data_IF_377662133070
#
_entry.id   IF_377662133070
#
_cell.length_a   1.000
_cell.length_b   1.000
_cell.length_c   1.000
_cell.angle_alpha   90.00
_cell.angle_beta   90.00
_cell.angle_gamma   90.00
#
_symmetry.space_group_name_H-M   'P 1'
#
loop_
_entity.id
_entity.type
_entity.pdbx_description
1 polymer ?
#
# COMPACT_ATOMS: atom_id res chain seq x y z
N UNK A 1 -3.94 38.11 22.56
CA UNK A 1 -4.33 39.21 22.07
C UNK A 1 -4.08 39.52 20.63
N UNK A 2 -5.56 38.56 19.99
CA UNK A 2 -6.97 38.97 19.67
C UNK A 2 -7.35 39.74 18.10
N UNK A 3 -7.66 39.47 17.04
CA UNK A 3 -8.35 39.75 16.23
C UNK A 3 -6.91 39.71 15.07
N UNK A 4 -7.50 38.89 14.19
CA UNK A 4 -7.80 38.61 12.66
C UNK A 4 -9.16 37.23 12.39
N UNK A 5 -10.55 38.52 13.28
CA UNK A 5 -11.40 37.47 12.74
C UNK A 5 -11.72 37.47 11.06
N UNK A 6 -11.26 36.90 10.07
CA UNK A 6 -11.43 37.09 8.76
C UNK A 6 -11.92 35.86 8.18
N UNK A 7 -12.79 35.47 8.70
CA UNK A 7 -13.31 33.95 7.77
C UNK A 7 -12.66 32.86 7.20
N UNK A 8 -11.56 32.52 7.80
CA UNK A 8 -10.63 31.56 7.28
C UNK A 8 -11.14 30.54 7.76
N UNK A 9 -11.12 29.96 6.16
CA UNK A 9 -11.87 28.43 5.85
C UNK A 9 -10.92 27.36 6.52
N UNK A 10 -11.18 26.45 7.48
CA UNK A 10 -10.32 26.19 8.62
C UNK A 10 -9.92 24.77 7.25
N UNK A 11 -8.62 24.38 7.59
CA UNK A 11 -8.12 23.24 6.63
C UNK A 11 -8.74 22.22 7.00
N UNK A 12 -9.57 21.86 8.08
CA UNK A 12 -10.49 20.81 8.67
C UNK A 12 -11.82 20.90 7.75
N UNK A 13 -12.14 22.09 7.20
CA UNK A 13 -13.51 22.56 6.65
C UNK A 13 -13.26 21.80 5.23
N UNK A 14 -11.78 22.15 4.61
CA UNK A 14 -11.14 21.75 3.34
C UNK A 14 -11.50 20.72 3.03
N UNK A 15 -10.83 19.50 4.15
CA UNK A 15 -10.56 18.08 3.98
C UNK A 15 -11.78 17.11 3.95
N UNK A 16 -13.07 18.01 4.89
CA UNK A 16 -14.19 17.03 4.77
C UNK A 16 -14.79 17.69 3.41
N UNK A 17 -15.04 18.67 3.57
CA UNK A 17 -15.21 19.18 1.36
C UNK A 17 -14.78 17.77 0.91
N UNK A 18 -13.68 18.18 0.79
CA UNK A 18 -12.63 17.33 -0.25
C UNK A 18 -12.93 16.07 -0.41
N UNK A 19 -13.31 15.19 0.87
CA UNK A 19 -13.94 13.89 1.14
C UNK A 19 -15.16 13.81 0.69
N UNK A 20 -16.21 14.41 0.74
CA UNK A 20 -17.31 14.30 0.56
C UNK A 20 -17.18 14.54 -0.99
N UNK A 21 -16.77 15.60 -1.72
CA UNK A 21 -16.86 15.39 -3.49
C UNK A 21 -15.89 14.54 -4.33
N UNK A 22 -14.75 13.45 -3.09
CA UNK A 22 -14.62 12.39 -3.43
C UNK A 22 -15.72 10.99 -3.70
N UNK A 23 -16.20 11.22 -2.52
CA UNK A 23 -17.22 9.89 -2.18
C UNK A 23 -18.52 10.13 -3.52
N UNK A 24 -18.95 11.52 -3.07
CA UNK A 24 -19.61 12.01 -4.73
C UNK A 24 -19.11 11.66 -6.48
N UNK A 25 -18.10 12.21 -6.21
CA UNK A 25 -17.69 11.07 -7.42
C UNK A 25 -17.14 9.85 -7.72
N UNK A 26 -17.49 8.79 -6.87
CA UNK A 26 -17.08 7.54 -6.63
C UNK A 26 -18.52 7.34 -6.88
N UNK A 27 -19.78 8.01 -6.43
CA UNK A 27 -21.25 7.57 -6.60
C UNK A 27 -22.05 7.51 -8.37
N UNK A 28 -21.17 8.68 -8.71
CA UNK A 28 -21.46 9.53 -10.26
C UNK A 28 -20.56 8.15 -10.98
N UNK A 29 -19.07 8.00 -10.74
CA UNK A 29 -18.79 6.66 -11.35
C UNK A 29 -19.42 5.41 -11.85
N UNK A 30 -20.34 5.55 -10.85
CA UNK A 30 -20.82 3.42 -10.41
C UNK A 30 -22.15 4.07 -11.52
N UNK A 31 -22.59 5.34 -11.25
CA UNK A 31 -24.20 5.36 -12.05
C UNK A 31 -23.73 5.72 -13.47
N UNK A 32 -22.73 5.82 -14.05
CA UNK A 32 -22.28 6.28 -15.20
C UNK A 32 -22.12 4.64 -16.19
N UNK A 33 -21.65 4.11 -15.28
CA UNK A 33 -21.57 2.47 -16.05
C UNK A 33 -23.23 1.55 -15.73
N UNK A 34 -24.07 2.74 -15.39
CA UNK A 34 -25.21 2.14 -16.09
C UNK A 34 -26.20 3.03 -16.73
N UNK A 35 -25.44 4.22 -16.83
CA UNK A 35 -26.13 5.12 -17.68
C UNK A 35 -25.00 5.45 -18.97
N UNK A 36 -25.06 5.38 -19.62
CA UNK A 36 -24.22 6.54 -20.67
C UNK A 36 -24.79 7.40 -21.18
N UNK A 37 -24.76 8.25 -20.72
CA UNK A 37 -25.17 9.85 -20.42
C UNK A 37 -23.56 11.01 -20.70
N UNK A 38 -23.92 11.86 -21.63
CA UNK A 38 -22.53 13.19 -21.42
C UNK A 38 -22.57 13.75 -20.34
N UNK A 39 -23.77 13.65 -19.74
CA UNK A 39 -23.86 14.40 -18.42
C UNK A 39 -22.04 14.53 -17.58
N UNK A 40 -22.15 12.78 -17.59
CA UNK A 40 -20.91 12.48 -16.77
C UNK A 40 -19.37 13.27 -16.80
N UNK A 41 -19.80 13.27 -18.27
CA UNK A 41 -18.41 14.00 -18.55
C UNK A 41 -18.07 15.63 -18.25
N UNK A 42 -19.44 16.09 -18.02
CA UNK A 42 -19.09 17.80 -17.21
C UNK A 42 -19.00 17.37 -15.68
N UNK A 43 -19.37 16.43 -15.25
CA UNK A 43 -19.12 16.38 -14.04
C UNK A 43 -17.94 15.81 -13.36
N UNK A 44 -17.29 15.18 -14.12
CA UNK A 44 -15.70 14.58 -14.36
C UNK A 44 -15.04 16.07 -14.21
N UNK A 45 -15.46 16.89 -15.07
CA UNK A 45 -14.53 18.18 -15.74
C UNK A 45 -14.90 19.25 -14.51
N UNK A 46 -16.03 19.52 -13.84
CA UNK A 46 -16.16 20.10 -12.44
C UNK A 46 -16.01 19.20 -11.20
N UNK A 47 -15.50 18.50 -11.04
CA UNK A 47 -14.77 17.25 -9.59
C UNK A 47 -13.35 18.33 -10.04
N UNK A 48 -12.74 18.11 -11.11
CA UNK A 48 -11.19 18.48 -11.59
C UNK A 48 -11.13 20.25 -10.82
N UNK A 49 -11.63 20.78 -11.71
CA UNK A 49 -11.83 22.29 -11.83
C UNK A 49 -11.87 22.46 -9.83
N UNK A 50 -12.56 21.80 -9.42
CA UNK A 50 -13.09 21.76 -7.38
C UNK A 50 -11.36 21.36 -6.92
N UNK A 51 -10.72 20.39 -7.70
CA UNK A 51 -9.39 19.61 -6.95
C UNK A 51 -8.70 20.99 -6.94
N UNK A 52 -8.43 21.34 -8.47
CA UNK A 52 -7.47 22.69 -8.47
C UNK A 52 -7.62 23.81 -7.88
N UNK A 53 -8.86 23.77 -7.50
CA UNK A 53 -9.20 25.36 -6.80
C UNK A 53 -8.76 25.18 -5.19
N UNK A 54 -9.49 23.58 -5.04
CA UNK A 54 -8.68 23.12 -3.82
C UNK A 54 -7.41 23.55 -3.24
N UNK A 55 -6.64 22.91 -4.17
CA UNK A 55 -5.04 23.36 -3.87
C UNK A 55 -4.53 24.34 -3.97
N UNK A 56 -4.96 25.68 -5.05
CA UNK A 56 -4.53 26.77 -4.67
C UNK A 56 -4.74 27.22 -3.61
N UNK A 57 -6.02 27.14 -3.19
CA UNK A 57 -6.75 27.47 -1.58
C UNK A 57 -5.63 27.37 -0.39
N UNK A 58 -5.64 25.75 -0.56
CA UNK A 58 -4.51 25.08 0.30
C UNK A 58 -3.10 25.92 0.33
N UNK A 59 -2.87 26.10 -0.70
CA UNK A 59 -0.96 26.66 -1.32
C UNK A 59 -1.23 27.72 -0.47
N UNK A 60 -2.48 28.83 -0.12
CA UNK A 60 -2.50 30.09 0.08
C UNK A 60 -2.53 30.24 1.63
N UNK A 61 -3.04 29.53 1.95
CA UNK A 61 -3.56 29.19 3.44
C UNK A 61 -1.98 28.83 4.00
N UNK A 62 -1.49 27.64 3.72
CA UNK A 62 -0.34 27.22 3.86
C UNK A 62 1.06 27.71 4.08
N UNK A 63 1.39 28.30 2.81
CA UNK A 63 2.40 28.75 2.19
C UNK A 63 3.23 27.31 1.38
N UNK A 64 3.77 28.07 0.29
CA UNK A 64 4.26 26.32 -0.50
C UNK A 64 5.57 25.84 0.16
N UNK A 65 6.18 26.29 1.04
CA UNK A 65 6.93 25.27 1.88
C UNK A 65 6.50 24.42 2.56
N UNK A 66 5.12 24.84 4.07
CA UNK A 66 4.67 23.81 4.71
C UNK A 66 3.44 22.81 3.81
N UNK A 67 3.49 23.28 2.96
CA UNK A 67 2.47 22.82 1.97
C UNK A 67 3.05 21.49 1.17
N UNK A 68 4.19 21.55 0.55
CA UNK A 68 5.17 20.42 0.60
C UNK A 68 6.26 19.93 1.73
N UNK A 69 5.69 19.97 3.23
CA UNK A 69 5.98 19.05 4.58
C UNK A 69 5.28 18.24 4.18
N UNK A 70 3.96 18.26 4.31
CA UNK A 70 2.54 17.29 4.51
C UNK A 70 2.89 16.22 3.62
N UNK A 71 2.86 14.86 4.00
CA UNK A 71 2.61 13.70 2.89
C UNK A 71 1.18 13.31 2.36
N UNK A 72 0.20 14.62 2.89
CA UNK A 72 -0.90 14.51 2.46
C UNK A 72 -1.48 15.30 1.55
N UNK A 73 -0.36 16.19 1.46
CA UNK A 73 -0.79 17.60 0.79
C UNK A 73 0.10 17.45 -0.45
N UNK A 74 1.45 16.28 -0.46
CA UNK A 74 2.28 15.68 -1.26
C UNK A 74 1.49 15.07 -2.35
N UNK A 75 0.49 14.22 -1.49
CA UNK A 75 -0.36 13.21 -2.35
C UNK A 75 -0.94 14.07 -3.10
N UNK A 76 -2.06 14.74 -2.98
CA UNK A 76 -2.80 15.53 -3.41
C UNK A 76 -2.61 16.30 -4.49
N UNK A 77 -1.03 16.73 -4.68
CA UNK A 77 -0.91 17.68 -5.69
C UNK A 77 -0.77 16.48 -6.65
N UNK A 78 0.21 15.48 -6.16
CA UNK A 78 0.20 14.21 -7.24
C UNK A 78 -0.87 13.65 -8.13
N UNK A 79 -1.73 13.45 -7.20
CA UNK A 79 -3.24 12.98 -7.88
C UNK A 79 -3.89 14.35 -9.02
N UNK A 80 -3.91 15.75 -8.29
CA UNK A 80 -4.06 16.26 -9.24
C UNK A 80 -3.12 16.83 -10.53
N UNK A 81 -2.05 16.54 -10.77
CA UNK A 81 -0.95 16.26 -11.75
C UNK A 81 -1.16 15.44 -12.88
N UNK A 82 -1.51 13.94 -12.16
CA UNK A 82 -1.96 12.83 -13.17
C UNK A 82 -3.37 13.23 -13.53
N UNK A 83 -4.59 13.84 -12.75
CA UNK A 83 -5.64 14.49 -13.53
C UNK A 83 -5.15 15.25 -14.61
N UNK A 84 -4.48 16.33 -14.48
CA UNK A 84 -4.80 17.24 -15.80
C UNK A 84 -3.69 16.42 -16.72
N UNK A 85 -2.80 16.08 -16.52
CA UNK A 85 -1.82 15.54 -17.74
C UNK A 85 -2.52 14.27 -18.53
N UNK A 86 -3.62 13.69 -17.62
CA UNK A 86 -4.63 12.85 -18.82
C UNK A 86 -5.51 13.29 -20.12
N UNK A 87 -5.79 14.78 -19.42
CA UNK A 87 -6.96 15.73 -20.57
C UNK A 87 -6.55 15.18 -21.88
N UNK A 88 -5.02 15.88 -22.32
CA UNK A 88 -4.67 15.85 -23.24
C UNK A 88 -4.68 14.59 -24.22
N UNK A 89 -4.44 13.80 -23.41
CA UNK A 89 -4.17 12.25 -23.87
C UNK A 89 -5.61 11.53 -23.79
N UNK A 90 -6.81 12.62 -24.09
CA UNK A 90 -8.28 11.28 -24.40
C UNK A 90 -8.54 11.35 -25.53
N UNK A 91 -7.56 11.62 -26.52
CA UNK A 91 -7.61 10.64 -27.87
C UNK A 91 -7.25 9.25 -28.12
N UNK A 92 -7.10 8.86 -26.82
CA UNK A 92 -6.02 6.84 -26.83
C UNK A 92 -7.09 6.16 -25.98
N UNK A 93 -7.57 4.91 -26.13
CA UNK A 93 -7.69 4.23 -24.92
C UNK A 93 -7.32 3.91 -23.24
N UNK A 94 -5.98 4.63 -23.38
CA UNK A 94 -5.44 4.77 -21.98
C UNK A 94 -6.03 5.86 -20.99
N UNK A 95 -7.09 6.42 -21.53
CA UNK A 95 -8.07 7.42 -21.07
C UNK A 95 -8.61 7.01 -19.81
N UNK A 96 -9.14 5.19 -20.21
CA UNK A 96 -9.78 4.33 -19.15
C UNK A 96 -8.93 4.38 -17.82
N UNK A 97 -7.56 3.85 -18.08
CA UNK A 97 -6.88 3.91 -17.07
C UNK A 97 -6.51 4.81 -16.54
N UNK A 98 -6.01 6.39 -16.64
CA UNK A 98 -6.15 7.49 -15.86
C UNK A 98 -7.01 7.91 -15.49
N UNK A 99 -8.92 7.20 -15.55
CA UNK A 99 -10.01 7.83 -15.07
C UNK A 99 -9.71 6.93 -13.75
N UNK A 100 -9.11 5.74 -13.98
CA UNK A 100 -9.31 4.43 -12.44
C UNK A 100 -7.95 4.63 -11.47
N UNK A 101 -6.71 5.78 -12.08
CA UNK A 101 -5.99 6.73 -10.91
C UNK A 101 -6.67 7.63 -9.78
N UNK A 102 -7.82 8.41 -11.21
CA UNK A 102 -8.50 8.92 -10.12
C UNK A 102 -9.12 8.37 -8.83
N UNK A 103 -9.67 7.34 -8.77
CA UNK A 103 -10.13 6.11 -7.70
C UNK A 103 -9.27 6.03 -6.81
N UNK A 104 -8.33 6.15 -6.47
CA UNK A 104 -7.04 5.89 -5.84
C UNK A 104 -7.22 7.30 -4.81
N UNK A 105 -7.79 8.72 -5.30
CA UNK A 105 -8.56 9.42 -4.37
C UNK A 105 -9.28 8.99 -3.31
N UNK A 106 -9.90 8.13 -3.31
CA UNK A 106 -11.02 7.46 -2.16
C UNK A 106 -10.05 7.65 -0.79
N UNK A 107 -8.60 7.57 -1.07
CA UNK A 107 -7.45 7.42 0.12
C UNK A 107 -7.98 8.67 1.10
N UNK A 108 -8.12 10.09 0.58
CA UNK A 108 -9.05 10.94 1.20
C UNK A 108 -10.15 11.16 2.08
N UNK A 109 -10.74 9.95 1.67
CA UNK A 109 -11.86 9.47 2.77
C UNK A 109 -11.54 9.28 4.22
N UNK A 110 -10.37 8.99 4.73
CA UNK A 110 -9.42 9.05 5.95
C UNK A 110 -9.38 9.79 6.61
N UNK A 111 -9.50 11.28 5.87
CA UNK A 111 -8.99 12.92 6.30
C UNK A 111 -10.93 12.84 7.18
N UNK A 112 -11.28 12.32 6.66
CA UNK A 112 -12.62 12.49 7.81
C UNK A 112 -12.80 11.68 9.24
N UNK A 113 -12.26 10.31 8.29
CA UNK A 113 -12.49 9.67 9.46
C UNK A 113 -12.14 9.66 11.30
N UNK A 114 -11.93 9.31 12.34
CA UNK A 114 -11.95 9.81 13.47
C UNK A 114 -9.91 8.52 13.08
N UNK A 115 -8.94 8.91 13.84
CA UNK A 115 -7.71 8.31 13.31
C UNK A 115 -7.25 7.68 12.01
N UNK A 116 -8.13 8.40 11.06
CA UNK A 116 -7.75 7.73 9.74
C UNK A 116 -6.45 8.10 9.37
N UNK A 117 -5.99 9.39 9.59
CA UNK A 117 -3.85 9.51 9.15
C UNK A 117 -3.37 8.27 10.09
N UNK A 118 -3.51 7.76 11.38
CA UNK A 118 -3.46 6.85 12.22
C UNK A 118 -3.11 5.38 11.24
N UNK A 119 -4.33 5.06 11.20
CA UNK A 119 -5.06 4.24 10.57
C UNK A 119 -3.88 3.93 8.91
N UNK A 120 -3.73 4.99 8.28
CA UNK A 120 -3.04 5.20 7.15
C UNK A 120 -1.73 5.09 7.27
N UNK A 121 -0.97 6.09 8.49
CA UNK A 121 0.20 5.42 8.66
C UNK A 121 0.80 4.46 9.60
N UNK A 122 -0.35 4.26 9.60
CA UNK A 122 -0.16 2.32 11.03
C UNK A 122 -0.06 0.92 9.37
N UNK A 123 -0.26 1.73 8.45
CA UNK A 123 -0.42 0.64 7.22
C UNK A 123 0.71 0.32 6.91
N UNK A 124 1.42 1.66 6.29
CA UNK A 124 2.86 2.58 5.75
C UNK A 124 3.46 1.93 6.61
N UNK A 125 3.59 1.93 8.31
CA UNK A 125 4.38 1.55 9.20
C UNK A 125 4.33 -0.22 8.94
N UNK A 126 3.59 -1.19 8.91
CA UNK A 126 3.51 -2.32 8.22
C UNK A 126 3.93 -2.59 7.44
N UNK A 127 4.05 -1.96 6.35
CA UNK A 127 4.39 -2.13 5.01
C UNK A 127 6.14 -2.07 4.69
N UNK A 128 6.49 -1.37 5.81
CA UNK A 128 7.51 -0.79 5.89
C UNK A 128 8.36 -1.59 6.61
N UNK A 129 7.97 -2.05 7.74
CA UNK A 129 8.37 -3.24 9.08
C UNK A 129 8.42 -4.70 8.27
N UNK A 130 7.53 -4.63 7.05
CA UNK A 130 7.54 -6.04 6.42
C UNK A 130 8.44 -6.22 5.01
N UNK A 131 9.01 -4.54 4.84
CA UNK A 131 9.94 -4.71 3.21
C UNK A 131 10.61 -5.44 2.95
N UNK A 132 11.63 -6.29 4.15
CA UNK A 132 12.39 -7.37 3.47
C UNK A 132 12.32 -8.45 3.22
N UNK A 133 11.03 -9.04 3.74
CA UNK A 133 10.01 -10.28 3.15
C UNK A 133 9.71 -9.64 2.24
N UNK A 134 8.43 -8.92 1.89
CA UNK A 134 7.96 -8.21 0.88
C UNK A 134 8.99 -8.34 -0.68
N UNK A 135 10.07 -8.42 -0.37
CA UNK A 135 11.09 -8.50 -1.58
C UNK A 135 11.56 -9.75 -1.91
N UNK A 136 11.31 -10.12 -0.89
CA UNK A 136 11.48 -12.26 -0.94
C UNK A 136 10.54 -12.66 -1.41
N UNK A 137 9.59 -12.22 -1.20
CA UNK A 137 8.87 -12.89 -1.41
C UNK A 137 8.05 -12.80 -2.70
N UNK A 138 8.57 -11.43 -3.66
CA UNK A 138 8.41 -10.68 -4.82
C UNK A 138 9.58 -11.69 -5.98
N UNK A 139 10.29 -11.85 -5.21
CA UNK A 139 11.73 -12.42 -5.66
C UNK A 139 11.24 -14.11 -5.75
N UNK A 140 11.14 -14.58 -5.14
CA UNK A 140 10.38 -16.11 -5.38
C UNK A 140 9.30 -16.11 -6.24
N UNK A 141 8.20 -15.12 -6.26
CA UNK A 141 7.20 -15.35 -7.07
C UNK A 141 7.94 -14.94 -9.20
N UNK A 142 8.73 -13.71 -8.79
CA UNK A 142 9.55 -13.57 -10.32
C UNK A 142 10.14 -14.68 -10.62
N UNK A 143 11.05 -15.45 -9.50
CA UNK A 143 11.77 -16.31 -9.95
C UNK A 143 11.33 -17.71 -10.50
N UNK A 144 10.19 -18.38 -9.83
CA UNK A 144 9.17 -19.54 -9.97
C UNK A 144 8.62 -19.01 -11.54
N UNK A 145 7.64 -17.99 -11.64
CA UNK A 145 6.94 -17.50 -12.97
C UNK A 145 8.18 -17.60 -14.14
N UNK A 146 9.57 -17.22 -14.25
CA UNK A 146 10.55 -17.48 -15.08
C UNK A 146 10.81 -18.87 -15.36
N UNK A 147 10.81 -19.75 -14.20
CA UNK A 147 10.82 -21.00 -14.50
C UNK A 147 9.93 -21.47 -15.05
N UNK A 148 8.76 -21.58 -14.85
CA UNK A 148 7.21 -22.27 -15.25
C UNK A 148 7.55 -21.38 -16.85
N UNK A 149 7.44 -20.52 -17.25
CA UNK A 149 7.25 -19.82 -18.65
C UNK A 149 8.67 -20.51 -19.22
N UNK A 150 9.87 -20.72 -18.95
CA UNK A 150 11.02 -21.24 -19.26
C UNK A 150 10.05 -22.85 -19.72
N UNK A 151 9.91 -23.66 -18.62
CA UNK A 151 9.42 -25.13 -19.06
C UNK A 151 8.58 -25.52 -19.74
N UNK A 152 7.59 -24.42 -19.49
CA UNK A 152 5.78 -24.79 -19.67
C UNK A 152 5.33 -24.23 -20.71
N UNK A 153 6.40 -23.33 -20.83
CA UNK A 153 5.51 -22.00 -22.47
C UNK A 153 5.07 -22.59 -23.76
N UNK A 154 5.74 -23.46 -24.01
CA UNK A 154 5.10 -24.24 -25.31
C UNK A 154 4.14 -25.48 -25.01
N UNK A 155 4.17 -25.99 -23.90
CA UNK A 155 3.15 -27.44 -23.80
C UNK A 155 2.37 -27.19 -22.98
N UNK A 156 2.04 -25.88 -22.51
CA UNK A 156 0.88 -25.04 -21.21
C UNK A 156 1.01 -23.90 -21.33
N UNK A 157 0.49 -23.08 -22.56
CA UNK A 157 0.42 -21.52 -23.13
C UNK A 157 -0.24 -21.08 -22.50
N UNK A 158 -1.85 -21.71 -21.96
CA UNK A 158 -2.46 -21.18 -21.10
C UNK A 158 -2.21 -20.44 -19.84
N UNK A 159 -1.53 -21.35 -19.37
CA UNK A 159 -0.80 -20.82 -17.83
C UNK A 159 0.49 -20.03 -18.48
N UNK A 160 1.19 -20.35 -19.02
CA UNK A 160 2.94 -20.17 -19.00
C UNK A 160 3.40 -19.10 -20.53
N UNK A 161 2.27 -18.77 -21.43
CA UNK A 161 2.53 -18.22 -22.46
C UNK A 161 3.17 -16.64 -22.46
N UNK A 162 3.18 -15.97 -21.69
CA UNK A 162 4.12 -14.77 -21.40
C UNK A 162 4.59 -14.93 -19.66
N UNK A 163 5.70 -14.15 -19.18
CA UNK A 163 6.38 -13.84 -18.06
C UNK A 163 5.04 -13.32 -16.87
N UNK A 164 3.92 -12.73 -17.58
CA UNK A 164 3.07 -11.86 -16.97
C UNK A 164 2.02 -13.00 -16.52
N UNK A 165 1.67 -13.60 -18.09
CA UNK A 165 0.64 -15.05 -17.34
C UNK A 165 1.65 -15.68 -16.19
N UNK A 166 2.44 -16.08 -16.83
CA UNK A 166 3.28 -17.12 -15.81
C UNK A 166 3.17 -16.71 -14.08
N UNK A 167 3.51 -15.36 -13.93
CA UNK A 167 3.28 -14.49 -12.78
C UNK A 167 2.26 -14.78 -12.35
N UNK A 168 0.56 -14.53 -12.57
CA UNK A 168 -0.41 -14.71 -12.44
C UNK A 168 -0.07 -16.29 -12.05
N UNK A 169 -0.28 -17.34 -12.94
CA UNK A 169 -0.41 -18.86 -12.29
C UNK A 169 0.83 -19.19 -10.92
N UNK A 170 2.00 -18.80 -10.73
CA UNK A 170 2.91 -18.87 -9.31
C UNK A 170 2.11 -17.88 -8.87
N UNK A 171 1.44 -16.89 -8.83
CA UNK A 171 0.69 -16.09 -7.76
C UNK A 171 -0.16 -16.83 -7.03
N UNK A 172 -1.08 -17.52 -8.09
CA UNK A 172 -2.35 -18.33 -7.39
C UNK A 172 -1.90 -19.57 -6.82
N UNK A 173 -0.92 -20.41 -7.52
CA UNK A 173 -0.52 -21.55 -6.57
C UNK A 173 0.67 -21.16 -5.61
N UNK A 174 1.08 -19.74 -5.04
CA UNK A 174 1.71 -19.26 -4.02
C UNK A 174 0.75 -18.69 -3.31
N UNK A 175 -0.46 -18.46 -3.45
CA UNK A 175 -1.37 -17.98 -2.26
C UNK A 175 -2.50 -19.24 -2.39
N UNK A 176 -2.27 -20.20 -2.52
CA UNK A 176 -2.79 -21.33 -2.52
C UNK A 176 -4.39 -21.34 -2.95
N UNK A 177 -4.58 -20.64 -4.18
CA UNK A 177 -5.48 -20.31 -4.86
C UNK A 177 -5.92 -21.64 -5.83
N UNK A 178 -6.40 -22.03 -6.23
CA UNK A 178 -6.78 -23.27 -7.07
C UNK A 178 -5.90 -23.76 -7.61
N UNK A 179 -5.03 -23.98 -7.07
CA UNK A 179 -3.45 -24.85 -7.31
C UNK A 179 -3.77 -26.26 -7.73
N UNK A 180 -4.84 -26.71 -7.98
CA UNK A 180 -4.90 -27.98 -8.41
C UNK A 180 -5.19 -27.84 -9.74
N UNK A 181 -5.84 -26.67 -10.24
CA UNK A 181 -6.21 -26.65 -11.71
C UNK A 181 -4.77 -26.53 -12.72
N UNK A 182 -4.20 -26.61 -12.30
CA UNK A 182 -2.24 -26.41 -13.14
C UNK A 182 -2.61 -28.06 -13.63
N UNK A 183 -2.57 -28.36 -12.90
CA UNK A 183 -2.02 -30.38 -13.18
C UNK A 183 -2.88 -31.05 -13.62
N UNK A 184 -4.28 -30.19 -12.92
CA UNK A 184 -5.48 -31.35 -13.72
C UNK A 184 -5.60 -30.74 -15.15
N UNK A 185 -5.16 -29.95 -15.59
CA UNK A 185 -5.45 -29.13 -16.88
C UNK A 185 -4.65 -30.04 -17.64
N UNK A 186 -3.79 -31.07 -17.73
CA UNK A 186 -2.80 -31.56 -18.08
C UNK A 186 -3.43 -33.18 -18.13
N UNK A 187 -4.24 -34.28 -19.13
CA UNK A 187 -4.83 -35.32 -19.33
C UNK A 187 -3.51 -36.21 -19.33
N UNK A 188 -3.35 -37.33 -17.76
CA UNK A 188 -2.58 -38.05 -17.49
C UNK A 188 -2.38 -38.81 -18.47
N UNK A 189 -3.13 -39.65 -19.04
CA UNK A 189 -3.53 -40.88 -20.31
C UNK A 189 -2.53 -40.25 -21.23
N UNK A 190 -2.85 -38.80 -21.70
CA UNK A 190 -2.14 -38.51 -23.09
C UNK A 190 -0.48 -38.54 -22.64
N UNK A 191 -0.23 -37.51 -22.03
CA UNK A 191 1.23 -37.15 -21.40
C UNK A 191 1.63 -37.26 -20.01
N UNK A 192 2.11 -38.14 -19.71
CA UNK A 192 2.35 -38.71 -18.06
C UNK A 192 3.44 -38.11 -17.53
N UNK A 193 4.57 -37.87 -18.49
CA UNK A 193 5.08 -37.31 -18.00
C UNK A 193 5.45 -35.70 -17.85
N UNK A 194 4.67 -35.07 -18.67
CA UNK A 194 4.64 -33.54 -18.38
C UNK A 194 3.16 -33.20 -17.39
N UNK A 195 2.54 -33.96 -17.44
CA UNK A 195 1.40 -34.05 -15.89
C UNK A 195 2.45 -34.49 -14.52
N UNK A 196 3.30 -35.03 -14.70
CA UNK A 196 4.37 -35.04 -13.54
C UNK A 196 5.43 -34.10 -13.25
N UNK A 197 6.21 -33.82 -14.36
CA UNK A 197 6.26 -32.59 -14.16
C UNK A 197 5.68 -31.12 -13.53
N UNK A 198 4.69 -31.50 -14.74
CA UNK A 198 3.60 -29.72 -13.85
C UNK A 198 3.39 -30.35 -12.80
N UNK A 199 3.05 -31.18 -12.09
CA UNK A 199 2.65 -31.41 -10.74
C UNK A 199 3.77 -31.08 -9.64
N UNK A 200 4.82 -31.85 -10.15
CA UNK A 200 5.93 -32.47 -9.25
C UNK A 200 6.05 -30.20 -9.06
N UNK A 201 6.04 -29.42 -10.03
CA UNK A 201 6.43 -28.27 -9.86
C UNK A 201 5.57 -27.48 -9.11
N UNK A 202 4.28 -27.56 -9.07
CA UNK A 202 3.03 -27.07 -8.67
C UNK A 202 3.58 -27.30 -6.88
N UNK A 203 4.21 -28.42 -6.87
CA UNK A 203 3.97 -28.75 -5.16
C UNK A 203 5.39 -27.88 -4.71
N UNK A 204 6.36 -27.74 -5.77
CA UNK A 204 8.03 -27.60 -5.21
C UNK A 204 7.13 -25.84 -5.17
N UNK A 205 6.14 -24.95 -5.68
CA UNK A 205 6.25 -23.66 -5.73
C UNK A 205 5.32 -23.55 -4.27
N UNK A 206 4.34 -24.51 -4.20
CA UNK A 206 2.97 -24.21 -2.90
C UNK A 206 4.00 -24.43 -1.65
N UNK A 207 5.15 -25.31 -1.63
CA UNK A 207 6.03 -25.42 -0.70
C UNK A 207 6.82 -24.81 -0.01
N UNK A 208 8.01 -24.05 -1.40
CA UNK A 208 8.54 -23.08 -0.86
C UNK A 208 7.58 -21.84 -0.84
N UNK A 209 6.67 -21.67 -1.50
CA UNK A 209 6.33 -20.19 -1.69
C UNK A 209 4.77 -19.65 -0.43
N UNK A 210 4.27 -20.83 -0.72
CA UNK A 210 2.67 -21.17 -0.12
C UNK A 210 3.03 -21.09 1.52
N UNK A 211 3.60 -22.51 1.85
CA UNK A 211 4.19 -22.80 3.14
C UNK A 211 5.25 -22.39 3.86
N UNK A 212 6.68 -22.28 3.15
CA UNK A 212 7.64 -21.66 3.94
C UNK A 212 8.05 -20.50 3.70
N UNK A 213 7.36 -19.67 2.83
CA UNK A 213 7.73 -17.73 2.69
C UNK A 213 6.16 -17.11 3.66
N UNK A 214 5.32 -17.57 3.77
CA UNK A 214 4.28 -17.28 4.85
C UNK A 214 4.40 -17.20 5.84
N UNK A 215 5.17 -18.76 5.91
CA UNK A 215 5.74 -18.79 7.92
C UNK A 215 7.47 -17.90 7.77
N UNK A 216 7.67 -18.56 6.78
CA UNK A 216 8.81 -17.12 7.18
C UNK A 216 8.85 -15.63 7.34
N UNK A 217 7.49 -15.17 6.51
CA UNK A 217 7.27 -13.82 6.32
C UNK A 217 6.23 -13.37 7.95
N UNK A 218 6.17 -14.78 8.95
CA UNK A 218 5.24 -14.20 9.81
C UNK A 218 6.37 -14.24 10.90
N UNK A 219 7.22 -15.50 10.81
CA UNK A 219 8.70 -15.33 11.62
C UNK A 219 9.21 -13.82 12.00
N UNK A 220 9.68 -13.52 10.49
CA UNK A 220 10.26 -12.24 10.70
C UNK A 220 9.54 -11.12 10.81
N UNK A 221 8.19 -11.24 11.27
CA UNK A 221 7.23 -9.84 10.74
C UNK A 221 7.37 -9.86 12.82
N UNK A 222 7.01 -11.07 13.59
CA UNK A 222 7.02 -11.58 15.27
C UNK A 222 8.55 -10.75 15.45
N UNK A 223 9.66 -11.35 15.10
CA UNK A 223 10.95 -10.89 15.23
C UNK A 223 11.02 -9.12 15.26
N UNK A 224 10.77 -9.00 14.15
CA UNK A 224 10.71 -7.14 14.01
C UNK A 224 9.70 -6.64 15.12
N UNK A 225 8.47 -6.67 15.76
CA UNK A 225 7.45 -6.18 16.72
C UNK A 225 8.11 -6.79 18.04
N UNK A 226 9.05 -7.78 18.37
CA UNK A 226 9.98 -7.76 19.58
C UNK A 226 10.59 -7.59 19.82
N UNK A 227 11.71 -6.97 18.25
CA UNK A 227 13.23 -6.20 18.19
C UNK A 227 12.81 -4.78 18.60
N UNK A 228 11.61 -4.29 18.32
CA UNK A 228 11.29 -3.23 18.39
C UNK A 228 10.72 -2.75 19.94
N UNK A 229 9.93 -3.53 20.39
CA UNK A 229 9.69 -3.55 21.84
C UNK A 229 10.96 -3.50 22.62
N UNK A 230 11.50 -4.37 22.04
CA UNK A 230 12.86 -5.02 23.03
C UNK A 230 13.80 -3.59 23.38
N UNK A 231 13.79 -3.25 22.69
CA UNK A 231 14.65 -2.22 21.87
C UNK A 231 14.80 -0.83 23.06
N UNK A 232 13.23 -0.73 23.29
CA UNK A 232 12.80 0.70 24.07
C UNK A 232 12.82 0.01 25.65
N UNK A 233 12.07 -1.63 26.02
CA UNK A 233 12.68 -2.01 27.05
C UNK A 233 13.61 -1.82 27.32
N UNK A 234 14.77 -2.45 26.55
CA UNK A 234 16.44 -2.30 27.16
C UNK A 234 16.53 -1.01 27.09
N UNK A 235 16.29 0.09 26.44
CA UNK A 235 16.76 1.51 27.32
C UNK A 235 16.27 2.29 28.40
N UNK A 236 14.88 1.25 28.62
CA UNK A 236 14.21 1.65 29.74
C UNK A 236 15.49 1.50 30.86
N UNK A 237 15.19 -0.10 30.98
CA UNK A 237 16.12 -0.81 32.18
C UNK A 237 17.65 0.19 31.93
N UNK A 238 18.39 0.75 31.03
CA UNK A 238 19.48 0.79 31.15
C UNK A 238 19.22 2.07 32.01
N UNK A 239 18.13 2.95 31.25
CA UNK A 239 18.16 4.36 32.59
C UNK A 239 17.68 3.75 34.08
N UNK A 240 17.09 2.95 34.12
CA UNK A 240 16.37 2.91 35.88
C UNK A 240 18.11 2.33 36.07
N UNK A 241 18.74 1.63 35.87
CA UNK A 241 19.86 0.96 36.34
C UNK A 241 20.99 1.94 36.34
N UNK A 242 20.81 2.99 35.52
CA UNK A 242 21.90 4.28 35.79
C UNK A 242 21.25 5.31 37.13
N UNK A 243 20.28 5.58 37.08
CA UNK A 243 19.35 5.90 38.27
C UNK A 243 19.71 5.80 39.64
N UNK A 244 19.60 4.00 39.52
CA UNK A 244 19.91 3.14 41.04
C UNK A 244 21.60 3.21 41.05
N UNK A 245 22.33 3.67 40.55
CA UNK A 245 23.80 3.82 40.58
C UNK A 245 24.09 5.28 41.18
N UNK A 246 23.70 6.08 40.47
CA UNK A 246 23.40 7.24 41.25
C UNK A 246 22.58 7.38 42.67
N UNK A 247 21.71 7.13 42.80
CA UNK A 247 21.04 6.98 44.34
C UNK A 247 22.13 6.03 45.28
N UNK A 248 22.85 5.22 44.69
CA UNK A 248 23.55 4.05 45.66
C UNK A 248 24.77 5.04 45.53
N UNK A 249 25.38 5.90 45.12
CA UNK A 249 26.51 6.79 45.43
C UNK A 249 26.11 7.75 46.42
N UNK A 250 24.88 8.59 46.19
CA UNK A 250 24.89 9.39 46.68
C UNK A 250 24.38 9.13 48.68
N UNK A 251 23.64 7.60 48.68
CA UNK A 251 23.79 7.22 49.80
C UNK A 251 25.11 6.97 50.39
N UNK A 252 25.59 6.68 49.56
CA UNK A 252 27.36 6.12 50.32
C UNK A 252 27.86 7.46 50.40
N UNK A 253 27.98 8.64 49.77
CA UNK A 253 28.65 9.43 50.26
C UNK A 253 27.80 10.38 51.78
N UNK A 254 26.63 10.59 51.42
CA UNK A 254 25.85 11.07 52.92
C UNK A 254 26.52 9.68 53.78
N UNK A 255 26.22 8.78 53.88
CA UNK A 255 26.90 7.73 55.18
C UNK A 255 28.39 8.07 55.41
N UNK A 256 28.98 8.33 54.52
CA UNK A 256 30.61 8.76 54.61
C UNK A 256 30.71 10.72 55.79
N UNK A 257 29.57 11.67 55.42
CA UNK A 257 29.65 12.50 55.61
C UNK A 257 28.92 12.94 57.16
N UNK A 258 28.10 11.76 57.96
CA UNK A 258 27.10 11.48 58.97
C UNK A 258 28.19 10.71 60.40
N UNK A 259 29.04 9.35 59.11
CA UNK A 259 29.85 8.92 60.50
C UNK A 259 31.17 9.54 60.25
#
# INVERSE_FOLDING_TARGET
MFVLSKGSISLKSLDRLSSYVVISSLLVFFTQHLYENHIFQYIDICVLIYFSLEFFLRVHVLSWKKYFQSPSCQFDFFLLVVSLVAIPISNIDSVIYLRVFRLISVIRVFKIVPNGSQVLSGLARAIKSSKAVLILLFCLLCFFSLIGFILFSSSVPEYFSTPLTSLNTVFEIFTIENWGALPDSIDKTTHPLLHASVNAFTIIVLVSGGFIAVSLANAVFVDELVSDNNDDIKREILELRRENREIKQLLTEINKKIG
#
